data_IF_415645046970
#
_entry.id   IF_415645046970
#
_cell.length_a   1.000
_cell.length_b   1.000
_cell.length_c   1.000
_cell.angle_alpha   90.00
_cell.angle_beta   90.00
_cell.angle_gamma   90.00
#
_symmetry.space_group_name_H-M   'P 1'
#
loop_
_entity.id
_entity.type
_entity.pdbx_description
1 polymer ?
#
# COMPACT_ATOMS: atom_id res chain seq x y z
N UNK A 1 -20.97 8.11 -20.76
CA UNK A 1 -21.59 6.98 -19.64
C UNK A 1 -20.79 7.57 -18.20
N UNK A 2 -22.03 7.79 -17.09
CA UNK A 2 -21.97 8.11 -15.73
C UNK A 2 -20.32 7.34 -15.11
N UNK A 3 -19.49 8.31 -14.46
CA UNK A 3 -18.24 7.32 -14.15
C UNK A 3 -18.36 6.30 -13.08
N UNK A 4 -19.79 6.26 -12.18
CA UNK A 4 -20.13 5.65 -11.62
C UNK A 4 -20.65 3.87 -12.24
N UNK A 5 -20.88 4.23 -13.30
CA UNK A 5 -21.53 3.32 -14.14
C UNK A 5 -20.43 2.19 -14.63
N UNK A 6 -19.59 2.90 -14.97
CA UNK A 6 -17.94 2.75 -15.28
C UNK A 6 -17.03 2.26 -14.73
N UNK A 7 -16.96 2.41 -13.28
CA UNK A 7 -16.50 2.04 -12.21
C UNK A 7 -17.18 0.39 -11.90
N UNK A 8 -18.73 0.50 -11.63
CA UNK A 8 -19.69 -0.95 -11.08
C UNK A 8 -19.11 -2.04 -12.31
N UNK A 9 -19.46 -1.43 -13.41
CA UNK A 9 -18.81 -2.73 -14.68
C UNK A 9 -17.47 -2.94 -14.51
N UNK A 10 -16.33 -2.48 -14.45
CA UNK A 10 -15.12 -2.56 -13.99
C UNK A 10 -15.23 -3.80 -12.83
N UNK A 11 -15.65 -3.80 -11.86
CA UNK A 11 -16.06 -4.56 -10.43
C UNK A 11 -16.39 -5.40 -11.00
N UNK A 12 -17.86 -5.72 -11.94
CA UNK A 12 -17.96 -6.86 -12.34
C UNK A 12 -17.23 -7.52 -13.15
N UNK A 13 -16.50 -6.91 -14.36
CA UNK A 13 -15.48 -7.35 -15.01
C UNK A 13 -14.28 -8.41 -14.01
N UNK A 14 -13.94 -7.84 -13.27
CA UNK A 14 -12.77 -8.31 -12.40
C UNK A 14 -13.01 -9.84 -11.66
N UNK A 15 -14.55 -9.34 -11.06
CA UNK A 15 -14.81 -10.48 -10.37
C UNK A 15 -15.36 -11.80 -11.43
N UNK A 16 -16.17 -11.72 -12.63
CA UNK A 16 -16.29 -12.27 -13.95
C UNK A 16 -14.96 -12.94 -14.04
N UNK A 17 -13.89 -12.25 -14.20
CA UNK A 17 -12.64 -12.89 -15.15
C UNK A 17 -12.05 -13.91 -13.98
N UNK A 18 -11.92 -13.55 -12.47
CA UNK A 18 -11.67 -14.19 -11.81
C UNK A 18 -12.72 -15.69 -11.35
N UNK A 19 -13.48 -15.52 -11.46
CA UNK A 19 -14.80 -16.67 -11.69
C UNK A 19 -14.57 -17.42 -12.64
N UNK A 20 -14.11 -16.91 -14.11
CA UNK A 20 -14.05 -18.07 -15.22
C UNK A 20 -12.70 -18.62 -15.43
N UNK A 21 -11.93 -18.16 -14.41
CA UNK A 21 -10.27 -18.39 -14.01
C UNK A 21 -10.26 -19.77 -12.80
N UNK A 22 -11.24 -19.33 -12.37
CA UNK A 22 -11.21 -20.25 -11.12
C UNK A 22 -11.47 -21.81 -11.19
N UNK A 23 -10.51 -22.85 -10.64
CA UNK A 23 -10.31 -24.04 -10.97
C UNK A 23 -11.70 -25.01 -10.27
N UNK A 24 -11.86 -24.22 -9.09
CA UNK A 24 -13.42 -24.57 -8.52
C UNK A 24 -14.03 -23.85 -8.17
N UNK A 25 -14.89 -23.62 -9.30
CA UNK A 25 -16.26 -22.67 -9.57
C UNK A 25 -17.22 -23.00 -8.43
N UNK A 26 -17.35 -24.31 -7.90
CA UNK A 26 -18.32 -24.85 -6.99
C UNK A 26 -17.74 -24.65 -5.83
N UNK A 27 -16.29 -24.75 -5.09
CA UNK A 27 -16.13 -24.68 -4.07
C UNK A 27 -15.85 -23.00 -3.27
N UNK A 28 -16.64 -22.14 -4.67
CA UNK A 28 -16.84 -20.81 -4.17
C UNK A 28 -17.46 -20.16 -3.02
N UNK A 29 -17.04 -19.86 -1.59
CA UNK A 29 -17.76 -19.59 -0.69
C UNK A 29 -18.62 -17.84 -0.99
N UNK A 30 -19.71 -17.49 -1.21
CA UNK A 30 -20.05 -16.55 -1.15
C UNK A 30 -19.93 -15.66 -0.24
N UNK A 31 -20.30 -16.76 1.11
CA UNK A 31 -19.74 -15.69 2.75
C UNK A 31 -18.59 -14.63 2.63
N UNK A 32 -17.32 -15.90 2.09
CA UNK A 32 -16.39 -15.29 2.33
C UNK A 32 -16.11 -14.15 1.24
N UNK A 33 -16.48 -14.31 -0.10
CA UNK A 33 -16.32 -13.25 -1.22
C UNK A 33 -16.60 -12.05 -0.44
N UNK A 34 -18.30 -12.38 -0.18
CA UNK A 34 -19.24 -10.76 0.06
C UNK A 34 -18.63 -9.81 1.32
N UNK A 35 -18.05 -10.86 2.20
CA UNK A 35 -17.36 -10.30 2.88
C UNK A 35 -16.13 -9.64 2.99
N UNK A 36 -15.31 -10.14 2.28
CA UNK A 36 -14.05 -10.05 1.74
C UNK A 36 -14.49 -8.24 0.84
N UNK A 37 -15.16 -8.30 -0.08
CA UNK A 37 -15.89 -7.12 -0.55
C UNK A 37 -16.31 -6.13 0.39
N UNK A 38 -17.09 -6.28 0.71
CA UNK A 38 -17.80 -5.64 1.88
C UNK A 38 -16.71 -4.76 3.18
N UNK A 39 -15.84 -5.69 3.31
CA UNK A 39 -14.43 -5.39 4.33
C UNK A 39 -13.71 -4.18 2.94
N UNK A 40 -13.57 -4.67 1.86
CA UNK A 40 -12.57 -3.83 1.43
C UNK A 40 -13.50 -2.29 0.80
N UNK A 41 -15.12 -2.47 0.22
CA UNK A 41 -15.89 -0.98 0.47
C UNK A 41 -15.84 -0.33 1.56
N UNK A 42 -16.17 -0.99 2.82
CA UNK A 42 -16.42 -0.09 3.97
C UNK A 42 -14.38 0.35 4.42
N UNK A 43 -14.01 0.02 4.04
CA UNK A 43 -12.60 0.80 4.49
C UNK A 43 -12.64 1.59 3.83
N UNK A 44 -12.55 1.29 2.23
CA UNK A 44 -12.17 2.21 1.38
C UNK A 44 -13.26 3.88 1.84
N UNK A 45 -14.69 3.08 2.11
CA UNK A 45 -15.72 4.36 2.63
C UNK A 45 -15.01 5.33 3.75
N UNK A 46 -14.17 4.55 4.89
CA UNK A 46 -14.02 4.95 6.08
C UNK A 46 -12.81 6.05 5.92
N UNK A 47 -11.46 5.45 4.82
CA UNK A 47 -10.58 6.28 4.94
C UNK A 47 -10.72 7.46 3.88
N UNK A 48 -11.49 7.13 2.73
CA UNK A 48 -11.54 8.37 1.65
C UNK A 48 -13.02 8.94 1.69
N UNK A 49 -14.04 8.48 2.12
CA UNK A 49 -15.30 9.02 2.31
C UNK A 49 -15.28 9.62 3.48
N UNK A 50 -14.46 9.52 4.63
CA UNK A 50 -15.07 10.27 5.95
C UNK A 50 -14.12 11.17 6.63
N UNK A 51 -14.12 12.38 7.05
CA UNK A 51 -13.01 13.50 7.46
C UNK A 51 -12.42 12.72 8.40
N UNK A 52 -12.32 11.42 9.22
CA UNK A 52 -11.74 11.52 10.48
C UNK A 52 -10.68 10.04 9.59
N UNK A 53 -11.47 9.41 8.66
CA UNK A 53 -10.53 8.65 8.12
C UNK A 53 -9.45 9.35 7.38
N UNK A 54 -9.96 10.22 6.48
CA UNK A 54 -8.97 11.06 5.65
C UNK A 54 -7.47 11.56 6.71
N UNK A 55 -8.22 12.00 7.62
CA UNK A 55 -7.23 13.01 8.49
C UNK A 55 -6.07 11.78 9.08
N UNK A 56 -6.52 10.28 9.50
CA UNK A 56 -5.45 9.24 10.22
C UNK A 56 -5.30 8.94 8.89
N UNK A 57 -5.20 8.53 7.46
CA UNK A 57 -4.32 8.47 6.53
C UNK A 57 -3.07 8.93 6.00
N UNK A 58 -3.93 10.97 6.39
CA UNK A 58 -2.78 11.64 6.12
C UNK A 58 -1.76 11.63 7.30
N UNK A 59 -2.21 11.72 8.45
CA UNK A 59 -1.08 11.75 9.45
C UNK A 59 0.07 10.03 9.28
N UNK A 60 -0.94 9.31 9.09
CA UNK A 60 0.30 7.87 8.88
C UNK A 60 0.90 8.09 7.06
N UNK A 61 0.28 8.65 6.41
CA UNK A 61 1.41 9.15 4.81
C UNK A 61 2.36 10.20 5.13
N UNK A 62 2.27 11.26 6.54
CA UNK A 62 3.11 11.95 6.84
C UNK A 62 4.64 11.48 7.68
N UNK A 63 3.86 10.37 8.29
CA UNK A 63 5.06 9.38 9.26
C UNK A 63 5.62 8.72 7.98
N UNK A 64 5.08 7.87 7.22
CA UNK A 64 5.86 7.36 6.18
C UNK A 64 6.94 8.09 5.48
N UNK A 65 6.25 9.41 5.01
CA UNK A 65 7.36 10.42 4.61
C UNK A 65 8.50 11.07 5.42
N UNK A 66 7.96 11.13 6.72
CA UNK A 66 9.40 11.34 7.69
C UNK A 66 10.26 9.98 7.83
N UNK A 67 10.18 8.81 7.84
CA UNK A 67 10.35 7.37 7.38
C UNK A 67 11.70 7.65 6.29
N UNK A 68 11.02 7.86 5.17
CA UNK A 68 11.60 8.40 4.09
C UNK A 68 12.63 9.31 4.16
N UNK A 69 12.80 10.63 4.81
CA UNK A 69 13.45 11.79 4.99
C UNK A 69 14.73 11.18 5.72
N UNK A 70 14.48 10.53 6.46
CA UNK A 70 15.87 9.63 7.38
C UNK A 70 16.99 8.68 6.61
N UNK A 71 16.14 8.01 5.43
CA UNK A 71 16.74 7.45 4.91
C UNK A 71 17.22 8.37 3.50
N UNK A 72 17.16 9.27 2.89
CA UNK A 72 17.48 10.52 2.36
C UNK A 72 18.54 10.91 3.21
N UNK A 73 18.68 11.29 4.29
CA UNK A 73 20.16 11.50 5.07
C UNK A 73 20.66 10.22 4.66
N UNK A 74 20.57 8.96 5.14
CA UNK A 74 21.62 8.23 5.21
C UNK A 74 22.24 8.11 3.82
N UNK A 75 21.09 8.44 2.29
CA UNK A 75 22.01 8.08 0.96
C UNK A 75 22.58 9.40 1.17
N UNK A 76 22.60 10.70 1.41
CA UNK A 76 23.65 11.65 1.85
C UNK A 76 24.56 11.20 2.16
N UNK A 77 24.85 11.24 3.33
CA UNK A 77 25.82 10.77 4.21
C UNK A 77 26.47 9.58 3.24
N UNK A 78 26.30 8.67 2.42
CA UNK A 78 26.94 7.58 2.17
C UNK A 78 27.61 8.02 0.80
N UNK A 79 27.18 8.69 -0.02
CA UNK A 79 27.08 8.89 -1.22
C UNK A 79 27.14 10.64 -1.88
N UNK A 80 27.31 11.60 -0.98
CA UNK A 80 27.38 12.63 -1.19
C UNK A 80 26.10 13.63 -1.42
N UNK A 81 25.91 14.58 -1.18
CA UNK A 81 25.26 15.65 -1.62
C UNK A 81 25.26 16.11 -2.98
N UNK A 82 26.50 16.66 -3.44
CA UNK A 82 26.39 16.61 -5.36
C UNK A 82 26.76 15.79 -6.05
N UNK A 83 25.99 14.42 -5.64
CA UNK A 83 26.46 13.41 -6.40
C UNK A 83 25.34 13.40 -7.71
N UNK A 84 26.12 13.25 -8.80
CA UNK A 84 25.26 13.31 -10.53
C UNK A 84 24.52 12.17 -10.40
N UNK A 85 24.64 10.91 -9.94
CA UNK A 85 23.56 9.93 -9.68
C UNK A 85 22.29 10.33 -8.36
N UNK A 86 22.08 11.48 -7.85
CA UNK A 86 21.55 11.32 -6.65
C UNK A 86 19.63 11.33 -7.27
N UNK A 87 19.73 11.75 -8.90
CA UNK A 87 18.39 11.78 -9.29
C UNK A 87 17.95 10.67 -9.84
N UNK A 88 18.94 9.13 -10.15
CA UNK A 88 18.47 8.23 -10.82
C UNK A 88 17.87 7.16 -9.79
N UNK A 89 17.10 6.23 -10.45
CA UNK A 89 16.81 5.23 -9.45
C UNK A 89 17.84 4.13 -8.86
N UNK A 90 18.94 4.27 -8.79
CA UNK A 90 20.03 3.29 -8.10
C UNK A 90 19.82 4.35 -7.10
N UNK A 91 20.31 5.43 -6.90
CA UNK A 91 20.45 6.48 -5.78
C UNK A 91 18.96 6.48 -4.95
N UNK A 92 17.88 6.94 -5.45
CA UNK A 92 16.82 7.78 -5.27
C UNK A 92 16.18 6.01 -4.19
N UNK A 93 15.99 5.15 -4.95
CA UNK A 93 14.77 3.61 -4.68
C UNK A 93 16.05 2.56 -3.64
N UNK A 94 16.94 2.40 -4.09
CA UNK A 94 17.98 0.94 -3.16
C UNK A 94 18.14 1.56 -1.79
N UNK A 95 18.30 2.68 -1.18
CA UNK A 95 19.02 2.90 -0.11
C UNK A 95 17.77 3.53 0.79
N UNK A 96 16.49 3.81 0.20
CA UNK A 96 15.11 3.53 1.08
C UNK A 96 14.62 2.13 1.51
N UNK A 97 14.74 1.05 0.51
CA UNK A 97 14.48 -0.50 0.48
C UNK A 97 15.31 -0.65 1.62
N UNK A 98 16.84 -0.73 1.62
CA UNK A 98 17.60 -1.04 2.52
C UNK A 98 17.62 -0.27 3.62
N UNK A 99 17.17 0.87 4.01
CA UNK A 99 16.72 1.65 5.46
C UNK A 99 15.40 0.83 5.94
N UNK A 100 14.45 0.21 4.85
CA UNK A 100 13.13 -0.27 5.44
C UNK A 100 13.49 -1.12 5.90
N UNK A 101 14.27 -2.17 4.91
CA UNK A 101 14.38 -3.72 5.84
C UNK A 101 14.85 -3.51 6.80
N UNK A 102 16.09 -2.86 7.01
CA UNK A 102 16.68 -3.24 8.52
C UNK A 102 16.02 -2.19 9.35
N UNK A 103 15.07 -1.55 9.32
CA UNK A 103 13.79 -1.05 10.16
C UNK A 103 13.10 -1.66 10.27
N UNK A 104 12.43 -2.61 9.54
CA UNK A 104 11.24 -3.79 9.68
C UNK A 104 12.07 -5.22 10.74
N UNK A 105 13.36 -5.38 10.26
CA UNK A 105 13.79 -6.02 11.01
C UNK A 105 14.00 -6.06 12.55
N UNK A 106 14.37 -4.30 13.16
CA UNK A 106 13.86 -4.02 14.02
C UNK A 106 13.10 -4.21 14.94
N UNK A 107 11.60 -3.85 13.79
CA UNK A 107 10.19 -3.46 14.64
C UNK A 107 9.61 -5.12 14.63
N UNK A 108 10.55 -6.30 13.65
CA UNK A 108 10.17 -7.77 14.47
C UNK A 108 10.95 -8.01 15.12
N UNK A 109 12.13 -7.53 15.75
CA UNK A 109 13.21 -8.17 16.77
C UNK A 109 12.61 -7.03 17.84
N UNK A 110 11.83 -6.36 17.73
CA UNK A 110 11.35 -5.53 19.53
C UNK A 110 9.83 -6.50 19.60
N UNK A 111 9.30 -7.02 18.52
CA UNK A 111 7.84 -7.69 18.47
C UNK A 111 6.73 -6.81 18.36
N UNK A 112 7.23 -5.83 17.72
CA UNK A 112 5.72 -4.63 16.88
C UNK A 112 5.29 -5.56 15.90
N UNK A 113 5.85 -6.21 15.33
CA UNK A 113 4.95 -6.85 14.10
C UNK A 113 4.48 -8.34 14.33
N UNK A 114 4.81 -8.60 15.15
CA UNK A 114 4.25 -10.24 15.38
C UNK A 114 3.01 -9.91 16.08
N UNK A 115 2.84 -8.67 16.65
CA UNK A 115 1.21 -8.68 17.28
C UNK A 115 -0.30 -7.89 16.31
#
# INVERSE_FOLDING_TARGET
MPPILANLLGILAILLIAFVLSVGKRRIKPRVVLAAFALQALMAFLVLGTSGGRFVIKGMADGVAALLSYAGKGTEFLFGTENPLANTFALGALPVIVFFAALVSILYYLGIMQK
#
